data_IF_227228051478
#
_entry.id   IF_227228051478
#
_cell.length_a   1.000
_cell.length_b   1.000
_cell.length_c   1.000
_cell.angle_alpha   90.00
_cell.angle_beta   90.00
_cell.angle_gamma   90.00
#
_symmetry.space_group_name_H-M   'P 1'
#
loop_
_entity.id
_entity.type
_entity.pdbx_description
1 polymer ?
#
# COMPACT_ATOMS: atom_id res chain seq x y z
N UNK A 1 2.95 3.26 -35.47
CA UNK A 1 4.05 3.22 -35.00
C UNK A 1 4.06 3.69 -33.80
N UNK A 2 4.44 2.89 -32.67
CA UNK A 2 4.60 3.80 -31.54
C UNK A 2 6.22 3.24 -31.00
N UNK A 3 6.99 4.06 -30.87
CA UNK A 3 8.26 4.41 -30.94
C UNK A 3 8.62 3.94 -29.31
N UNK A 4 9.83 4.16 -28.85
CA UNK A 4 10.50 3.99 -27.34
C UNK A 4 9.65 5.33 -26.97
N UNK A 5 10.33 6.56 -27.50
CA UNK A 5 10.10 8.16 -27.39
C UNK A 5 8.34 8.32 -26.93
N UNK A 6 7.61 7.43 -27.26
CA UNK A 6 6.08 7.61 -26.91
C UNK A 6 5.71 7.05 -25.72
N UNK A 7 6.28 5.93 -25.37
CA UNK A 7 6.51 5.53 -24.05
C UNK A 7 6.96 6.41 -23.40
N UNK A 8 8.31 6.73 -23.53
CA UNK A 8 8.53 7.67 -22.59
C UNK A 8 7.46 8.99 -22.11
N UNK A 9 7.34 9.52 -22.96
CA UNK A 9 6.23 10.74 -23.09
C UNK A 9 5.14 10.75 -22.28
N UNK A 10 4.70 9.45 -23.00
CA UNK A 10 3.38 9.03 -21.69
C UNK A 10 3.94 8.83 -20.09
N UNK A 11 4.80 8.29 -19.81
CA UNK A 11 5.36 7.57 -18.60
C UNK A 11 5.65 9.25 -17.90
N UNK A 12 5.98 10.14 -18.49
CA UNK A 12 6.45 11.82 -18.12
C UNK A 12 4.81 11.93 -17.65
N UNK A 13 4.32 11.98 -18.96
CA UNK A 13 2.63 12.77 -18.52
C UNK A 13 1.82 11.88 -17.00
N UNK A 14 1.76 10.47 -17.07
CA UNK A 14 1.36 10.15 -15.97
C UNK A 14 2.13 9.97 -14.85
N UNK A 15 3.34 10.54 -14.60
CA UNK A 15 4.10 11.15 -13.70
C UNK A 15 3.58 12.36 -13.06
N UNK A 16 3.45 13.25 -14.04
CA UNK A 16 2.64 14.76 -14.11
C UNK A 16 1.84 14.68 -13.42
N UNK A 17 0.87 13.86 -13.69
CA UNK A 17 -0.30 13.60 -13.58
C UNK A 17 -0.33 12.83 -11.86
N UNK A 18 0.39 12.14 -11.00
CA UNK A 18 0.20 11.45 -9.86
C UNK A 18 1.07 12.84 -9.43
N UNK A 19 1.80 13.01 -9.79
CA UNK A 19 2.40 14.66 -8.59
C UNK A 19 1.88 15.53 -8.39
N UNK A 20 0.70 15.79 -9.38
CA UNK A 20 -0.09 17.21 -9.11
C UNK A 20 -1.48 17.03 -8.31
N UNK A 21 -0.76 16.72 -6.85
CA UNK A 21 -1.47 16.55 -5.43
C UNK A 21 -2.50 17.63 -5.58
N UNK A 22 -2.29 18.83 -5.79
CA UNK A 22 -3.28 20.03 -5.89
C UNK A 22 -4.25 20.57 -6.96
N UNK A 23 -4.14 19.56 -7.92
CA UNK A 23 -4.90 19.52 -9.16
C UNK A 23 -6.11 17.57 -8.92
N UNK A 24 -7.46 18.13 -8.95
CA UNK A 24 -8.59 17.14 -8.68
C UNK A 24 -9.15 17.34 -9.04
N UNK A 25 -9.94 16.66 -10.09
CA UNK A 25 -11.19 16.47 -11.05
C UNK A 25 -12.12 16.43 -9.99
N UNK A 26 -13.06 17.15 -10.92
CA UNK A 26 -14.55 17.41 -10.24
C UNK A 26 -15.31 16.15 -9.81
N UNK A 27 -14.83 14.73 -10.49
CA UNK A 27 -15.24 13.88 -10.75
C UNK A 27 -14.74 12.96 -9.56
N UNK A 28 -13.29 12.94 -9.37
CA UNK A 28 -12.68 12.12 -8.48
C UNK A 28 -12.75 12.84 -7.45
N UNK A 29 -12.02 14.29 -7.33
CA UNK A 29 -11.94 15.02 -5.84
C UNK A 29 -11.29 14.88 -4.56
N UNK A 30 -11.65 14.29 -3.37
CA UNK A 30 -10.63 13.83 -2.32
C UNK A 30 -10.70 12.44 -2.38
N UNK A 31 -10.86 11.66 -3.55
CA UNK A 31 -10.85 10.08 -3.51
C UNK A 31 -9.77 9.96 -4.59
N UNK A 32 -9.73 11.14 -5.87
CA UNK A 32 -8.72 10.66 -6.41
C UNK A 32 -6.96 11.22 -6.36
N UNK A 33 -7.36 12.72 -4.82
CA UNK A 33 -5.88 12.88 -3.88
C UNK A 33 -5.87 11.52 -3.13
N UNK A 34 -6.52 10.87 -2.61
CA UNK A 34 -6.34 9.63 -1.54
C UNK A 34 -5.52 8.70 -2.21
N UNK A 35 -6.06 8.52 -3.60
CA UNK A 35 -5.33 7.42 -4.48
C UNK A 35 -3.95 7.90 -4.76
N UNK A 36 -3.84 9.26 -4.97
CA UNK A 36 -2.64 9.68 -5.78
C UNK A 36 -1.50 9.55 -4.03
N UNK A 37 -2.15 10.00 -2.77
CA UNK A 37 -1.19 9.83 -1.92
C UNK A 37 -0.38 8.38 -1.79
N UNK A 38 -1.53 7.97 -1.71
CA UNK A 38 -1.53 6.24 -1.48
C UNK A 38 -0.58 5.97 -3.05
N UNK A 39 -0.44 6.08 -4.03
CA UNK A 39 0.41 5.92 -5.16
C UNK A 39 1.95 6.27 -4.49
N UNK A 40 1.87 7.67 -4.21
CA UNK A 40 3.20 8.05 -3.58
C UNK A 40 3.70 7.13 -2.51
N UNK A 41 2.89 6.59 -1.45
CA UNK A 41 3.22 6.12 -0.39
C UNK A 41 3.79 4.82 -0.46
N UNK A 42 3.35 4.15 -1.53
CA UNK A 42 3.85 2.87 -2.01
C UNK A 42 5.15 2.83 -2.47
N UNK A 43 5.11 4.09 -3.11
CA UNK A 43 6.64 4.47 -3.83
C UNK A 43 7.50 4.80 -3.39
N UNK A 44 7.49 5.31 -1.96
CA UNK A 44 8.14 5.78 -0.76
C UNK A 44 8.55 4.22 0.02
N UNK A 45 7.37 4.19 0.38
CA UNK A 45 7.54 2.85 1.43
C UNK A 45 7.88 1.62 0.92
N UNK A 46 7.93 1.12 -0.79
CA UNK A 46 8.03 0.27 -1.04
C UNK A 46 9.79 0.54 -2.08
N UNK A 47 10.24 1.36 -1.79
CA UNK A 47 11.16 1.90 -2.84
C UNK A 47 12.34 2.17 -1.25
N UNK A 48 11.49 2.21 -0.14
CA UNK A 48 12.99 2.14 1.00
C UNK A 48 12.51 0.72 1.31
N UNK A 49 11.83 -0.17 1.47
CA UNK A 49 11.81 -1.28 1.54
C UNK A 49 12.90 -2.19 0.39
N UNK A 50 12.65 -1.47 -0.67
CA UNK A 50 13.36 -2.49 -2.09
C UNK A 50 14.98 -2.32 -1.51
N UNK A 51 15.25 -1.00 -0.95
CA UNK A 51 17.32 -0.25 -1.37
C UNK A 51 17.17 -0.34 0.35
N UNK A 52 16.59 -0.65 1.12
CA UNK A 52 17.05 -0.37 2.68
C UNK A 52 17.86 -1.72 3.14
N UNK A 53 19.20 -1.39 3.34
CA UNK A 53 19.86 -2.96 3.93
C UNK A 53 19.39 -3.34 5.33
N UNK A 54 18.31 -2.01 6.39
CA UNK A 54 17.94 -2.41 7.19
C UNK A 54 16.25 -2.23 6.89
N UNK A 55 15.75 -3.55 6.74
CA UNK A 55 14.23 -3.49 6.65
C UNK A 55 13.92 -4.06 8.37
N UNK A 56 12.81 -2.86 8.29
CA UNK A 56 12.60 -3.26 10.05
C UNK A 56 11.77 -4.81 10.48
N UNK A 57 12.08 -5.28 8.88
CA UNK A 57 11.47 -7.50 9.22
C UNK A 57 12.94 -7.73 9.01
N UNK A 58 14.23 -7.02 8.69
CA UNK A 58 15.30 -7.62 8.47
C UNK A 58 16.67 -7.99 9.90
N UNK A 59 16.05 -6.80 10.85
CA UNK A 59 16.29 -6.29 12.08
C UNK A 59 16.03 -8.04 12.90
N UNK A 60 14.72 -8.80 12.48
CA UNK A 60 14.76 -9.87 13.17
C UNK A 60 14.89 -10.35 11.59
N UNK A 61 16.20 -11.52 11.94
CA UNK A 61 16.78 -12.47 11.52
C UNK A 61 16.15 -13.89 11.48
N UNK A 62 14.87 -13.63 10.92
CA UNK A 62 14.11 -15.26 11.07
C UNK A 62 14.18 -16.08 9.79
N UNK A 63 14.87 -16.86 10.46
CA UNK A 63 15.27 -18.23 9.89
C UNK A 63 14.04 -18.98 8.71
N UNK A 64 12.76 -18.11 8.85
CA UNK A 64 11.95 -18.90 8.33
C UNK A 64 11.56 -18.20 6.92
N UNK A 65 11.60 -19.47 5.39
CA UNK A 65 10.85 -18.89 4.16
C UNK A 65 10.17 -18.13 3.95
N UNK A 66 8.97 -18.05 5.24
CA UNK A 66 7.79 -17.09 5.15
C UNK A 66 8.37 -15.92 5.22
N UNK A 67 9.01 -15.20 6.18
CA UNK A 67 9.02 -14.38 6.86
C UNK A 67 10.51 -13.58 5.35
N UNK A 68 11.08 -14.37 4.65
CA UNK A 68 11.67 -13.77 3.83
C UNK A 68 10.27 -13.78 2.75
N UNK A 69 9.79 -14.30 2.04
CA UNK A 69 8.72 -13.95 1.30
C UNK A 69 7.82 -12.91 1.49
N UNK A 70 7.53 -12.56 2.66
CA UNK A 70 6.33 -11.36 3.33
C UNK A 70 7.76 -10.55 3.03
N UNK A 71 8.92 -10.23 3.05
CA UNK A 71 9.77 -9.03 3.09
C UNK A 71 9.60 -8.74 1.72
N UNK A 72 9.67 -9.87 0.77
CA UNK A 72 9.85 -9.47 -0.97
C UNK A 72 8.65 -8.89 -1.61
N UNK A 73 7.34 -9.51 -0.31
CA UNK A 73 6.30 -8.86 -1.29
C UNK A 73 5.44 -7.37 -0.53
N UNK A 74 6.40 -7.34 0.56
CA UNK A 74 6.09 -5.50 1.11
C UNK A 74 7.00 -4.60 0.35
N UNK A 75 8.37 -4.81 0.23
CA UNK A 75 9.58 -4.20 -0.71
C UNK A 75 8.75 -4.08 -1.65
N UNK A 76 9.49 -5.11 -2.96
CA UNK A 76 8.68 -4.96 -4.72
C UNK A 76 7.60 -5.35 -4.65
N UNK A 77 7.08 -6.20 -4.16
CA UNK A 77 5.59 -6.10 -4.40
C UNK A 77 4.84 -4.97 -4.05
N UNK A 78 5.03 -4.00 -3.23
CA UNK A 78 4.83 -2.89 -3.33
C UNK A 78 4.71 -1.61 -4.25
N UNK A 79 5.55 -1.51 -4.85
CA UNK A 79 6.75 -1.36 -6.31
C UNK A 79 6.32 -1.29 -7.35
N UNK A 80 6.24 -2.26 -8.11
CA UNK A 80 5.79 -3.52 -8.89
C UNK A 80 4.48 -3.95 -9.33
N UNK A 81 3.74 -3.87 -8.01
CA UNK A 81 2.00 -4.38 -7.93
C UNK A 81 1.09 -3.18 -7.57
N UNK A 82 1.64 -3.01 -6.22
CA UNK A 82 0.39 -2.18 -5.82
C UNK A 82 0.61 -0.29 -6.09
N UNK A 83 1.24 -0.32 -6.59
CA UNK A 83 1.68 1.26 -6.95
C UNK A 83 0.99 1.53 -8.71
N UNK A 84 1.61 0.88 -9.33
CA UNK A 84 1.03 0.73 -10.49
C UNK A 84 -0.72 0.85 -10.57
N UNK A 85 -1.42 -0.28 -9.92
CA UNK A 85 -2.49 -0.24 -9.14
C UNK A 85 -3.65 0.71 -8.86
N UNK A 86 -2.89 1.61 -8.10
CA UNK A 86 -3.40 2.53 -7.68
C UNK A 86 -3.51 3.72 -8.42
N UNK A 87 -2.06 3.79 -9.04
CA UNK A 87 -2.17 4.72 -10.18
C UNK A 87 -3.19 4.57 -11.28
N UNK A 88 -3.28 3.43 -11.51
CA UNK A 88 -4.74 3.13 -12.39
C UNK A 88 -5.97 3.41 -11.70
N UNK A 89 -6.29 3.25 -10.05
CA UNK A 89 -7.41 3.82 -9.83
C UNK A 89 -7.46 5.74 -9.51
N UNK A 90 -6.31 5.87 -9.61
CA UNK A 90 -6.31 7.54 -10.05
C UNK A 90 -7.27 7.94 -11.04
N UNK A 91 -6.54 7.45 -12.46
CA UNK A 91 -7.13 7.37 -13.72
C UNK A 91 -8.52 7.17 -13.50
N UNK A 92 -9.25 5.72 -13.05
CA UNK A 92 -10.53 5.75 -12.55
C UNK A 92 -11.08 7.28 -12.21
N UNK A 93 -10.96 7.25 -11.35
CA UNK A 93 -11.05 8.14 -9.87
C UNK A 93 -11.50 9.42 -10.72
N UNK A 94 -10.31 9.92 -11.59
CA UNK A 94 -10.54 11.25 -12.36
C UNK A 94 -11.34 10.98 -12.96
N UNK A 95 -12.08 10.58 -13.86
CA UNK A 95 -12.66 9.70 -14.93
C UNK A 95 -14.60 9.10 -14.40
N UNK A 96 -14.85 9.14 -13.37
CA UNK A 96 -16.04 9.03 -12.53
C UNK A 96 -16.40 7.37 -12.74
N UNK A 97 -15.33 6.55 -13.19
CA UNK A 97 -15.27 5.17 -13.53
C UNK A 97 -15.30 4.43 -12.81
N UNK A 98 -14.64 4.70 -10.91
CA UNK A 98 -14.58 3.85 -10.07
C UNK A 98 -15.60 2.62 -9.91
N UNK A 99 -17.18 3.16 -9.64
CA UNK A 99 -17.94 1.89 -9.92
C UNK A 99 -18.12 0.75 -11.14
N UNK A 100 -17.07 0.66 -12.18
CA UNK A 100 -16.96 0.07 -13.46
C UNK A 100 -16.31 -1.63 -12.27
N UNK A 101 -17.05 -2.65 -12.63
CA UNK A 101 -16.67 -3.64 -12.25
C UNK A 101 -14.96 -4.10 -11.98
N UNK A 102 -13.98 -3.86 -12.98
CA UNK A 102 -13.35 -3.85 -12.71
C UNK A 102 -12.70 -3.14 -11.60
N UNK A 103 -12.41 -2.23 -11.80
CA UNK A 103 -12.02 -1.10 -10.35
C UNK A 103 -12.77 -1.56 -9.20
N UNK A 104 -13.78 -2.21 -8.83
CA UNK A 104 -14.37 -2.52 -7.57
C UNK A 104 -13.72 -3.77 -7.27
N UNK A 105 -13.60 -4.77 -8.50
CA UNK A 105 -12.28 -6.02 -7.93
C UNK A 105 -11.09 -5.95 -7.64
N UNK A 106 -10.51 -5.04 -8.71
CA UNK A 106 -9.27 -4.29 -7.79
C UNK A 106 -8.78 -3.46 -6.38
N UNK A 107 -9.97 -2.93 -6.11
CA UNK A 107 -9.92 -1.99 -4.90
C UNK A 107 -10.45 -3.37 -3.61
N UNK A 108 -11.38 -4.50 -4.10
CA UNK A 108 -11.56 -5.52 -3.18
C UNK A 108 -10.10 -6.34 -3.27
N UNK A 109 -9.66 -6.87 -4.15
CA UNK A 109 -8.10 -7.41 -4.31
C UNK A 109 -7.19 -6.42 -3.34
N UNK A 110 -7.20 -5.56 -3.64
CA UNK A 110 -5.75 -4.52 -2.79
C UNK A 110 -6.61 -4.16 -1.27
N UNK A 111 -7.88 -4.78 -0.40
CA UNK A 111 -8.25 -4.81 0.57
C UNK A 111 -8.02 -6.40 1.09
N UNK A 112 -8.53 -7.03 0.21
CA UNK A 112 -7.94 -8.46 0.74
C UNK A 112 -6.84 -8.67 1.07
N UNK A 113 -5.90 -8.05 0.52
CA UNK A 113 -4.70 -8.15 0.80
C UNK A 113 -3.98 -7.39 1.45
N UNK A 114 -4.37 -6.11 1.91
CA UNK A 114 -4.38 -5.61 3.51
C UNK A 114 -4.83 -6.47 4.32
N UNK A 115 -6.02 -6.91 4.79
CA UNK A 115 -6.33 -7.82 5.84
C UNK A 115 -5.48 -9.09 6.22
N UNK A 116 -5.00 -9.55 4.84
CA UNK A 116 -4.38 -10.71 4.91
C UNK A 116 -3.10 -10.26 5.78
N UNK A 117 -2.55 -9.06 5.18
CA UNK A 117 -0.83 -8.19 6.12
C UNK A 117 -1.43 -7.96 7.10
N UNK A 118 -2.71 -7.34 7.68
CA UNK A 118 -2.84 -6.81 9.19
C UNK A 118 -3.01 -8.54 9.95
N UNK A 119 -4.30 -9.28 9.17
CA UNK A 119 -4.03 -10.74 10.09
C UNK A 119 -2.76 -11.45 10.42
N UNK A 120 -1.56 -11.44 9.53
CA UNK A 120 -0.46 -11.80 9.50
C UNK A 120 0.21 -11.09 10.86
N UNK A 121 0.18 -9.94 10.83
CA UNK A 121 0.74 -9.41 11.98
C UNK A 121 0.44 -8.68 13.13
N UNK A 122 -0.88 -9.07 13.15
CA UNK A 122 -1.92 -9.72 14.19
C UNK A 122 -1.15 -10.95 15.02
N UNK A 123 -1.25 -11.86 14.24
CA UNK A 123 -0.63 -13.28 14.48
C UNK A 123 0.81 -13.36 15.07
N UNK A 124 1.61 -12.93 14.35
CA UNK A 124 2.95 -12.68 14.44
C UNK A 124 3.66 -12.17 16.05
N UNK A 125 2.56 -10.68 16.12
CA UNK A 125 2.56 -9.91 17.50
C UNK A 125 2.40 -11.18 18.50
N UNK A 126 0.87 -11.52 18.34
CA UNK A 126 0.26 -12.63 19.42
C UNK A 126 0.95 -13.87 20.00
N UNK A 127 1.94 -14.34 18.67
CA UNK A 127 2.91 -16.02 19.02
C UNK A 127 3.97 -15.18 19.96
N UNK A 128 4.73 -13.95 19.31
CA UNK A 128 5.59 -13.28 19.94
C UNK A 128 6.06 -13.07 21.30
N UNK A 129 4.35 -12.54 21.86
CA UNK A 129 3.74 -12.36 23.44
C UNK A 129 4.23 -13.45 24.01
N UNK A 130 3.29 -14.84 23.36
CA UNK A 130 3.95 -16.25 24.25
C UNK A 130 4.85 -16.71 24.52
N UNK A 131 5.77 -15.98 23.75
CA UNK A 131 7.47 -16.30 24.39
C UNK A 131 8.01 -16.01 25.47
N UNK A 132 7.44 -14.69 26.16
CA UNK A 132 7.72 -14.18 26.96
C UNK A 132 9.17 -13.29 27.05
N UNK A 133 9.32 -13.09 26.19
CA UNK A 133 10.47 -11.62 25.68
C UNK A 133 10.61 -10.53 26.68
N UNK A 134 11.37 -10.21 26.98
CA UNK A 134 12.07 -9.12 28.14
C UNK A 134 11.31 -7.63 27.60
N UNK A 135 10.35 -7.25 28.36
CA UNK A 135 9.02 -6.30 27.81
C UNK A 135 10.35 -4.65 27.69
N UNK A 136 11.51 -4.75 27.79
CA UNK A 136 12.33 -3.87 27.27
C UNK A 136 13.35 -3.79 26.55
N UNK A 137 13.34 -5.21 26.15
CA UNK A 137 14.07 -5.38 24.91
C UNK A 137 13.22 -4.95 23.50
N UNK A 138 11.85 -5.06 23.73
CA UNK A 138 10.42 -5.30 22.81
C UNK A 138 10.29 -3.09 22.54
N UNK A 139 10.18 -3.37 23.41
CA UNK A 139 10.30 -1.50 23.84
C UNK A 139 11.45 -0.28 23.05
N UNK A 140 12.86 -1.11 23.36
CA UNK A 140 13.79 -0.57 23.11
C UNK A 140 13.60 -0.78 21.34
N UNK A 141 13.64 -1.68 20.75
CA UNK A 141 13.35 -2.33 19.29
C UNK A 141 12.24 -1.43 18.76
N UNK A 142 11.47 -0.74 19.09
CA UNK A 142 10.04 -0.17 18.49
C UNK A 142 10.04 1.27 18.54
N UNK A 143 10.79 2.05 19.79
CA UNK A 143 10.73 3.13 20.03
C UNK A 143 9.92 3.70 20.77
N UNK A 144 9.65 2.48 21.92
CA UNK A 144 8.64 3.40 22.91
C UNK A 144 6.89 3.65 23.02
N UNK A 145 6.40 3.05 21.73
CA UNK A 145 5.02 2.91 21.28
C UNK A 145 5.05 1.95 21.22
N UNK A 146 4.27 1.01 21.27
CA UNK A 146 3.44 -0.58 20.53
C UNK A 146 3.16 -0.32 19.31
N UNK A 147 4.23 -0.25 18.04
CA UNK A 147 4.74 0.41 16.86
C UNK A 147 3.47 -0.29 16.09
N UNK A 148 3.02 -1.49 16.39
CA UNK A 148 2.43 -2.11 15.32
C UNK A 148 0.52 -1.71 15.64
N UNK A 149 0.55 -1.22 17.09
CA UNK A 149 -0.95 -0.73 17.39
C UNK A 149 -1.13 0.83 16.24
N UNK A 150 -0.65 1.40 15.90
CA UNK A 150 -0.80 2.68 15.31
C UNK A 150 -0.30 2.15 13.81
N UNK A 151 0.36 1.45 13.64
CA UNK A 151 0.40 0.84 12.44
C UNK A 151 -1.11 0.22 12.05
N UNK A 152 -0.83 -0.63 12.82
CA UNK A 152 -2.83 -1.52 12.10
C UNK A 152 -3.26 -0.39 12.41
N UNK A 153 -3.42 0.72 12.97
CA UNK A 153 -4.70 1.95 13.15
C UNK A 153 -4.72 2.69 11.69
N UNK A 154 -3.77 3.04 10.97
CA UNK A 154 -3.76 3.40 9.98
C UNK A 154 -3.84 2.58 8.71
N UNK A 155 -3.72 0.87 8.57
CA UNK A 155 -3.91 0.04 7.75
C UNK A 155 -5.31 -0.11 7.81
N UNK A 156 -5.83 -0.22 8.85
CA UNK A 156 -7.64 -0.55 8.50
C UNK A 156 -8.25 0.21 8.38
N UNK A 157 -8.21 1.86 8.73
CA UNK A 157 -8.22 2.85 8.09
C UNK A 157 -8.00 2.71 6.34
N UNK A 158 -6.87 2.82 6.05
CA UNK A 158 -6.98 2.06 4.60
C UNK A 158 -7.62 0.97 3.73
N UNK A 159 -7.54 0.19 4.37
CA UNK A 159 -8.68 -1.12 4.31
C UNK A 159 -9.74 -0.51 4.19
N UNK A 160 -10.18 -0.01 4.79
CA UNK A 160 -12.01 0.54 5.30
C UNK A 160 -12.64 1.60 3.47
N UNK A 161 -11.50 2.21 3.32
CA UNK A 161 -11.50 2.94 1.94
C UNK A 161 -11.78 2.17 0.55
N UNK A 162 -10.52 0.91 0.73
CA UNK A 162 -10.13 0.20 -0.72
C UNK A 162 -11.79 -1.12 -0.31
N UNK A 163 -12.49 -1.43 0.76
CA UNK A 163 -13.43 -2.08 0.98
C UNK A 163 -14.58 -1.50 0.83
N UNK A 164 -14.69 -0.55 1.56
CA UNK A 164 -15.80 0.64 0.79
C UNK A 164 -16.21 0.76 -0.85
N UNK A 165 -15.04 1.62 -1.64
CA UNK A 165 -14.95 1.27 -3.11
C UNK A 165 -15.23 0.22 -3.53
N UNK A 166 -14.57 -0.86 -3.27
CA UNK A 166 -14.71 -2.41 -3.69
C UNK A 166 -16.51 -2.83 -3.92
N UNK A 167 -16.40 -2.53 -3.12
CA UNK A 167 -18.74 -3.18 -2.79
C UNK A 167 -19.81 -1.36 -2.91
N UNK A 168 -19.28 -0.38 -2.54
CA UNK A 168 -20.65 0.44 -2.59
C UNK A 168 -20.35 1.63 -3.58
N UNK A 169 -19.09 1.58 -4.39
CA UNK A 169 -18.45 2.32 -5.40
C UNK A 169 -20.05 2.54 -6.94
N UNK A 170 -20.32 3.45 -7.03
CA UNK A 170 -21.55 3.48 -8.17
C UNK A 170 -20.88 4.24 -9.50
N UNK A 171 -21.57 3.57 -10.61
CA UNK A 171 -20.55 4.98 -11.70
C UNK A 171 -21.59 6.54 -12.00
N UNK A 172 -20.56 7.23 -11.85
CA UNK A 172 -21.52 8.47 -11.88
C UNK A 172 -21.50 8.54 -13.81
#
# INVERSE_FOLDING_TARGET
GGGWSVAVERGVDDIKTAAALRDQSEEGGKLELYYKLSFWASIIVGGAFAFSPLSPLAIINEYYPSSQFVQRAFGLGAVFMLAPAQFVLVDAARRGRLGGGTFKKLNLSIAAAIAGIDGMTVYTFQSATALNPDVDQLAAASGGIYNYVGALSVSFSILAVYLYQGLVAKVE
#
